data_IF_332696064666
#
_entry.id   IF_332696064666
#
_cell.length_a   1.000
_cell.length_b   1.000
_cell.length_c   1.000
_cell.angle_alpha   90.00
_cell.angle_beta   90.00
_cell.angle_gamma   90.00
#
_symmetry.space_group_name_H-M   'P 1'
#
loop_
_entity.id
_entity.type
_entity.pdbx_description
1 polymer ?
#
# COMPACT_ATOMS: atom_id res chain seq x y z
N UNK A 1 17.44 4.61 -11.41
CA UNK A 1 17.35 3.05 -10.93
C UNK A 1 17.55 3.55 -9.60
N UNK A 2 17.93 5.11 -8.97
CA UNK A 2 17.62 5.22 -7.64
C UNK A 2 16.65 5.21 -6.83
N UNK A 3 15.85 5.88 -7.53
CA UNK A 3 14.37 6.21 -6.76
C UNK A 3 13.71 5.22 -6.80
N UNK A 4 13.32 3.80 -7.79
CA UNK A 4 12.95 2.59 -7.38
C UNK A 4 13.70 1.84 -6.32
N UNK A 5 14.53 1.78 -6.14
CA UNK A 5 15.96 1.55 -4.89
C UNK A 5 14.97 1.63 -3.64
N UNK A 6 14.91 3.09 -3.37
CA UNK A 6 14.11 4.07 -2.49
C UNK A 6 13.10 3.74 -2.09
N UNK A 7 11.97 3.65 -3.60
CA UNK A 7 10.49 3.17 -2.86
C UNK A 7 10.90 1.45 -2.30
N UNK A 8 11.89 0.69 -2.93
CA UNK A 8 11.53 -0.56 -2.12
C UNK A 8 12.16 -0.43 -0.86
N UNK A 9 13.12 0.48 -0.61
CA UNK A 9 13.57 0.24 1.03
C UNK A 9 12.42 1.08 1.90
N UNK A 10 11.48 1.97 1.44
CA UNK A 10 10.71 2.38 2.18
C UNK A 10 9.66 1.65 2.02
N UNK A 11 9.30 0.32 1.39
CA UNK A 11 8.42 -0.71 1.75
C UNK A 11 8.79 -1.21 2.65
N UNK A 12 10.14 -1.75 2.71
CA UNK A 12 10.77 -2.88 3.49
C UNK A 12 10.71 -2.11 4.95
N UNK A 13 10.98 -0.99 5.35
CA UNK A 13 10.92 -0.26 6.45
C UNK A 13 9.11 -0.33 6.81
N UNK A 14 8.75 -0.25 6.06
CA UNK A 14 7.16 -0.22 6.40
C UNK A 14 6.42 -1.75 6.92
N UNK A 15 7.43 -2.53 5.83
CA UNK A 15 7.12 -4.06 6.41
C UNK A 15 7.80 -5.01 7.36
N UNK A 16 8.78 -4.16 7.93
CA UNK A 16 9.48 -4.05 9.35
C UNK A 16 8.51 -3.71 10.40
N UNK A 17 7.95 -2.47 9.95
CA UNK A 17 7.09 -1.76 11.41
C UNK A 17 5.87 -2.54 11.52
N UNK A 18 5.40 -2.83 10.12
CA UNK A 18 3.59 -3.60 10.05
C UNK A 18 3.86 -4.75 10.60
N UNK A 19 5.17 -5.57 10.97
CA UNK A 19 5.07 -6.81 11.41
C UNK A 19 4.98 -6.40 13.09
N UNK A 20 6.05 -5.64 13.35
CA UNK A 20 6.57 -5.25 14.85
C UNK A 20 4.61 -5.13 15.57
N UNK A 21 4.17 -3.77 14.82
CA UNK A 21 2.86 -3.12 15.44
C UNK A 21 2.17 -4.86 15.47
N UNK A 22 1.84 -5.46 14.48
CA UNK A 22 0.70 -6.48 14.58
C UNK A 22 1.24 -7.52 15.81
N UNK A 23 2.76 -7.74 15.79
CA UNK A 23 3.35 -8.72 17.08
C UNK A 23 2.12 -8.14 17.99
N UNK A 24 2.29 -6.60 18.51
CA UNK A 24 2.74 -6.13 19.61
C UNK A 24 0.87 -6.49 19.86
N UNK A 25 -0.13 -5.73 18.60
CA UNK A 25 -1.57 -5.82 18.60
C UNK A 25 -1.66 -7.31 18.81
N UNK A 26 -0.92 -8.49 18.32
CA UNK A 26 -1.70 -9.55 18.95
C UNK A 26 -1.69 -10.35 20.13
N UNK A 27 -0.52 -9.36 21.07
CA UNK A 27 0.26 -9.78 22.45
C UNK A 27 -1.00 -9.20 23.10
N UNK A 28 -1.50 -8.20 23.09
CA UNK A 28 -2.13 -7.09 23.92
C UNK A 28 -3.93 -7.15 23.44
N UNK A 29 -4.29 -7.24 22.36
CA UNK A 29 -5.60 -7.68 21.83
C UNK A 29 -6.09 -8.92 21.74
N UNK A 30 -5.07 -9.67 21.83
CA UNK A 30 -5.26 -11.32 21.34
C UNK A 30 -5.50 -11.66 19.99
N UNK A 31 -6.32 -12.87 19.92
CA UNK A 31 -6.36 -13.14 18.66
C UNK A 31 -7.07 -12.83 17.26
N UNK A 32 -8.32 -12.39 17.43
CA UNK A 32 -9.22 -11.81 16.73
C UNK A 32 -8.72 -10.42 15.97
N UNK A 33 -8.12 -9.23 17.03
CA UNK A 33 -7.54 -8.08 16.29
C UNK A 33 -6.29 -8.27 16.21
N UNK A 34 -5.36 -9.24 16.68
CA UNK A 34 -3.87 -9.94 15.50
C UNK A 34 -3.83 -9.84 14.08
N UNK A 35 -5.34 -10.62 14.05
CA UNK A 35 -5.51 -11.29 12.71
C UNK A 35 -5.89 -10.21 11.74
N UNK A 36 -7.19 -9.09 12.47
CA UNK A 36 -7.76 -7.96 11.62
C UNK A 36 -6.42 -7.43 11.13
N UNK A 37 -5.21 -6.83 12.21
CA UNK A 37 -4.71 -5.92 12.03
C UNK A 37 -3.37 -6.43 11.10
N UNK A 38 -2.69 -7.42 11.37
CA UNK A 38 -1.93 -8.25 10.23
C UNK A 38 -2.71 -8.34 9.11
N UNK A 39 -3.96 -8.92 8.94
CA UNK A 39 -4.16 -9.08 7.31
C UNK A 39 -4.47 -7.39 6.87
N UNK A 40 -4.77 -7.14 7.43
CA UNK A 40 -4.70 -5.31 6.67
C UNK A 40 -3.54 -4.78 6.37
N UNK A 41 -1.99 -4.75 7.43
CA UNK A 41 -0.79 -4.56 6.89
C UNK A 41 -0.95 -5.33 5.67
N UNK A 42 -1.00 -6.69 5.52
CA UNK A 42 -0.26 -7.87 4.73
C UNK A 42 -1.02 -7.46 2.99
N UNK A 43 -2.10 -6.92 3.30
CA UNK A 43 -3.38 -6.91 1.93
C UNK A 43 -2.55 -4.78 1.57
N UNK A 44 -2.68 -4.05 2.49
CA UNK A 44 -2.02 -2.60 2.27
C UNK A 44 -0.51 -3.30 1.30
N UNK A 45 0.48 -4.21 1.93
CA UNK A 45 1.89 -4.55 1.19
C UNK A 45 1.63 -5.22 0.12
N UNK A 46 0.66 -6.19 0.12
CA UNK A 46 0.58 -6.38 -1.56
C UNK A 46 -0.15 -5.61 -2.60
N UNK A 47 -0.60 -4.73 -2.09
CA UNK A 47 -1.25 -3.84 -3.00
C UNK A 47 -0.11 -2.81 -3.31
N UNK A 48 0.81 -2.46 -2.71
CA UNK A 48 1.67 -1.32 -2.52
C UNK A 48 2.94 -1.99 -3.79
N UNK A 49 2.92 -3.55 -3.17
CA UNK A 49 4.12 -4.00 -4.51
C UNK A 49 3.34 -4.09 -5.91
N UNK A 50 2.43 -4.52 -5.83
CA UNK A 50 1.28 -4.56 -7.21
C UNK A 50 2.04 -3.30 -7.85
N UNK A 51 1.43 -1.77 -7.07
CA UNK A 51 1.49 -0.77 -7.47
C UNK A 51 2.83 -0.31 -7.90
N UNK A 52 4.00 -0.79 -7.13
CA UNK A 52 5.35 -0.41 -7.78
C UNK A 52 5.52 -1.29 -8.81
N UNK A 53 5.17 -2.82 -9.17
CA UNK A 53 5.48 -3.05 -10.54
C UNK A 53 5.05 -2.73 -11.74
N UNK A 54 3.09 -1.98 -11.21
CA UNK A 54 2.55 -1.31 -12.53
C UNK A 54 3.53 0.40 -12.37
N UNK A 55 4.32 0.66 -11.50
CA UNK A 55 4.47 2.27 -11.57
C UNK A 55 6.15 1.94 -12.46
N UNK A 56 7.00 0.61 -12.13
CA UNK A 56 8.36 0.45 -13.07
C UNK A 56 7.43 0.15 -14.46
N UNK A 57 6.58 -0.39 -14.42
CA UNK A 57 5.93 -0.44 -16.26
C UNK A 57 5.79 0.74 -16.83
N UNK A 58 5.34 1.56 -15.91
CA UNK A 58 4.55 3.05 -16.32
C UNK A 58 5.77 4.01 -16.24
N UNK A 59 6.66 3.74 -16.08
CA UNK A 59 7.79 4.83 -16.46
C UNK A 59 8.68 4.94 -17.35
N UNK A 60 8.24 3.64 -18.27
CA UNK A 60 8.45 3.75 -19.79
C UNK A 60 7.43 4.16 -20.86
N UNK A 61 6.32 4.27 -20.05
CA UNK A 61 5.52 5.04 -20.52
C UNK A 61 5.06 6.78 -20.36
N UNK A 62 4.09 7.31 -20.66
CA UNK A 62 3.38 8.43 -20.10
C UNK A 62 2.95 9.06 -18.97
N UNK A 63 3.23 10.55 -18.49
CA UNK A 63 2.63 10.50 -16.90
C UNK A 63 1.46 10.24 -16.64
N UNK A 64 0.49 10.08 -17.71
CA UNK A 64 -0.69 9.85 -17.33
C UNK A 64 -1.24 8.33 -17.13
N UNK A 65 0.12 7.73 -17.47
CA UNK A 65 -0.35 6.20 -17.51
C UNK A 65 0.09 5.73 -16.09
N UNK A 66 0.61 6.18 -14.99
CA UNK A 66 1.25 6.07 -13.89
C UNK A 66 -0.17 6.78 -13.13
N UNK A 67 -0.42 8.12 -13.77
CA UNK A 67 -1.40 8.28 -13.10
C UNK A 67 -3.32 7.70 -12.81
N UNK A 68 -3.31 6.90 -13.98
CA UNK A 68 -4.50 6.00 -14.21
C UNK A 68 -4.31 5.05 -13.40
N UNK A 69 -2.81 4.35 -13.08
CA UNK A 69 -2.58 3.05 -12.41
C UNK A 69 -2.84 3.35 -10.59
N UNK A 70 -2.38 4.84 -10.26
CA UNK A 70 -2.18 4.94 -8.74
C UNK A 70 -4.21 5.39 -9.10
N UNK A 71 -4.88 6.38 -9.62
CA UNK A 71 -6.29 6.26 -9.40
C UNK A 71 -7.32 4.46 -9.38
N UNK A 72 -6.06 3.69 -10.23
CA UNK A 72 -6.87 2.62 -10.04
C UNK A 72 -6.41 1.60 -9.17
N UNK A 73 -5.30 1.81 -8.13
CA UNK A 73 -4.78 1.17 -7.44
C UNK A 73 -5.50 1.84 -6.30
N UNK A 74 -5.98 2.91 -5.75
CA UNK A 74 -6.68 3.34 -5.18
C UNK A 74 -8.37 2.62 -5.07
N UNK A 75 -9.06 3.14 -6.35
CA UNK A 75 -10.35 2.27 -6.63
C UNK A 75 -10.48 0.88 -5.74
N UNK A 76 -8.98 0.20 -6.24
CA UNK A 76 -9.30 -1.34 -6.06
C UNK A 76 -8.83 -1.52 -4.05
N UNK A 77 -8.46 -0.54 -3.63
CA UNK A 77 -8.07 -0.27 -2.20
C UNK A 77 -9.82 -0.14 -1.66
N UNK A 78 -10.66 0.31 -2.34
CA UNK A 78 -12.06 0.79 -1.63
C UNK A 78 -12.82 -0.33 -2.00
N UNK A 79 -12.45 -0.88 -2.88
CA UNK A 79 -12.91 -2.06 -3.44
C UNK A 79 -13.02 -3.95 -2.21
N UNK A 80 -11.39 -3.60 -1.96
CA UNK A 80 -11.44 -4.46 -1.13
C UNK A 80 -11.77 -4.08 0.42
N UNK A 81 -11.56 -2.97 0.82
CA UNK A 81 -11.89 -2.76 2.13
C UNK A 81 -13.69 -2.46 2.18
N UNK A 82 -14.45 -2.45 1.39
CA UNK A 82 -15.69 -3.55 1.11
C UNK A 82 -16.08 -4.44 1.11
N UNK A 83 -14.78 -5.43 0.22
CA UNK A 83 -15.89 -6.60 0.60
C UNK A 83 -15.00 -7.54 1.95
N UNK A 84 -13.99 -6.82 2.68
CA UNK A 84 -13.64 -7.09 4.10
C UNK A 84 -14.74 -6.74 4.77
N UNK A 85 -15.03 -5.55 4.75
CA UNK A 85 -16.14 -4.78 5.27
C UNK A 85 -17.27 -6.01 5.61
N UNK A 86 -17.69 -6.42 4.30
CA UNK A 86 -19.19 -7.25 4.09
C UNK A 86 -18.91 -8.76 4.82
N UNK A 87 -17.35 -9.07 4.14
CA UNK A 87 -17.39 -10.21 4.30
C UNK A 87 -16.21 -11.08 5.31
N UNK A 88 -15.25 -10.21 5.49
CA UNK A 88 -14.36 -10.51 6.42
C UNK A 88 -14.99 -10.54 8.11
N UNK A 89 -15.84 -10.32 8.83
CA UNK A 89 -16.17 -10.58 9.97
C UNK A 89 -16.63 -12.35 9.45
N UNK A 90 -17.50 -12.50 8.62
CA UNK A 90 -17.95 -14.11 8.83
C UNK A 90 -17.19 -14.80 7.98
N UNK A 91 -16.49 -14.45 7.37
CA UNK A 91 -15.30 -15.59 6.89
C UNK A 91 -14.14 -16.07 7.90
N UNK A 92 -13.45 -14.65 7.87
CA UNK A 92 -12.17 -14.89 8.39
C UNK A 92 -12.37 -14.57 10.40
N UNK A 93 -13.52 -14.44 11.07
CA UNK A 93 -13.56 -14.03 12.47
C UNK A 93 -12.56 -12.88 12.69
N UNK A 94 -12.40 -12.39 12.15
CA UNK A 94 -11.17 -10.94 12.07
C UNK A 94 -12.30 -9.88 13.25
N UNK A 95 -11.30 -8.86 13.94
CA UNK A 95 -11.62 -7.85 14.13
C UNK A 95 -11.64 -6.56 12.87
N UNK A 96 -13.11 -6.28 12.89
CA UNK A 96 -12.87 -5.44 11.41
C UNK A 96 -12.60 -4.15 11.90
N UNK A 97 -13.05 -3.55 12.69
CA UNK A 97 -12.24 -2.36 13.21
C UNK A 97 -10.67 -1.74 12.72
N UNK A 98 -9.97 -3.31 13.24
CA UNK A 98 -8.50 -3.34 13.85
C UNK A 98 -8.09 -3.37 12.24
N UNK A 99 -8.25 -4.41 11.34
CA UNK A 99 -8.66 -4.45 9.79
C UNK A 99 -8.39 -2.99 8.84
N UNK A 100 -9.43 -2.81 9.54
CA UNK A 100 -10.08 -1.18 8.34
C UNK A 100 -9.03 0.09 8.66
N UNK A 101 -8.23 0.21 10.20
CA UNK A 101 -7.42 0.80 10.99
C UNK A 101 -5.95 0.56 10.24
N UNK A 102 -5.39 -0.78 10.27
CA UNK A 102 -4.07 -0.95 9.55
C UNK A 102 -4.61 -0.85 8.22
N UNK A 103 -5.65 -1.36 7.99
CA UNK A 103 -5.37 -1.22 6.31
C UNK A 103 -5.26 0.08 5.33
N UNK A 104 -5.90 1.26 6.12
CA UNK A 104 -6.13 2.49 6.06
C UNK A 104 -4.85 3.12 5.96
N UNK A 105 -4.11 2.86 7.13
CA UNK A 105 -2.53 3.62 7.80
C UNK A 105 -1.97 2.95 6.65
N UNK A 106 -1.79 1.90 5.95
CA UNK A 106 -1.37 1.26 4.92
C UNK A 106 -1.33 2.10 3.47
N UNK A 107 -2.94 2.22 3.13
CA UNK A 107 -3.32 2.90 2.14
C UNK A 107 -2.60 4.33 2.07
N UNK A 108 -2.88 5.25 3.52
CA UNK A 108 -2.29 6.85 3.59
C UNK A 108 -0.90 6.33 3.40
N UNK A 109 -0.09 5.40 3.66
CA UNK A 109 2.09 5.45 3.47
C UNK A 109 1.69 4.80 1.68
N UNK A 110 0.93 3.90 1.44
CA UNK A 110 1.40 4.04 -0.59
C UNK A 110 0.99 4.93 -0.70
N UNK A 111 0.03 6.03 -0.48
CA UNK A 111 -0.24 6.85 -1.26
C UNK A 111 0.46 8.51 -1.32
N UNK A 112 1.21 8.09 -0.34
CA UNK A 112 2.40 9.20 -0.04
C UNK A 112 3.53 9.23 -0.63
N UNK A 113 3.70 7.44 -0.68
CA UNK A 113 5.29 7.54 -0.99
C UNK A 113 4.67 7.28 -3.20
N UNK A 114 3.65 7.06 -3.72
CA UNK A 114 3.10 6.89 -5.11
C UNK A 114 3.14 8.54 -5.17
N UNK A 115 2.35 9.59 -4.46
CA UNK A 115 2.91 11.13 -4.89
C UNK A 115 4.18 12.07 -4.75
N UNK A 116 4.77 11.01 -3.65
CA UNK A 116 6.84 11.03 -3.72
C UNK A 116 7.12 10.88 -5.18
N UNK A 117 6.84 9.10 -5.31
CA UNK A 117 7.14 9.01 -6.97
C UNK A 117 7.44 9.48 -8.12
N UNK A 118 5.68 10.26 -8.05
CA UNK A 118 5.46 10.68 -9.60
C UNK A 118 6.38 12.41 -9.27
N UNK A 119 6.25 13.18 -7.92
CA UNK A 119 6.51 14.66 -8.21
C UNK A 119 8.42 14.36 -8.53
N UNK A 120 9.08 12.95 -8.39
CA UNK A 120 10.23 12.88 -8.41
C UNK A 120 10.80 12.42 -9.86
N UNK A 121 9.89 11.59 -10.44
CA UNK A 121 9.59 11.49 -11.85
C UNK A 121 9.47 13.05 -12.67
N UNK A 122 8.79 13.63 -12.31
CA UNK A 122 8.27 15.29 -13.38
C UNK A 122 9.29 16.30 -12.97
N UNK A 123 9.82 15.72 -11.89
CA UNK A 123 10.88 17.13 -11.65
C UNK A 123 11.41 17.32 -13.04
N UNK A 124 12.11 18.57 -13.13
CA UNK A 124 12.56 19.20 -13.90
C UNK A 124 13.25 18.91 -15.43
N UNK A 125 12.68 18.58 -16.43
CA UNK A 125 13.03 17.67 -17.86
C UNK A 125 14.55 17.89 -18.15
N UNK A 126 15.30 17.01 -17.61
CA UNK A 126 16.67 16.80 -18.28
C UNK A 126 16.67 17.37 -19.86
N UNK A 127 17.01 18.39 -20.54
CA UNK A 127 16.38 18.63 -22.08
C UNK A 127 17.82 18.41 -22.85
N UNK A 128 18.06 16.67 -22.74
CA UNK A 128 18.06 15.96 -23.34
C UNK A 128 17.80 14.67 -23.97
N UNK A 129 16.42 15.19 -24.29
CA UNK A 129 15.16 13.90 -24.74
C UNK A 129 14.45 14.38 -25.28
N UNK A 130 14.66 15.57 -26.19
CA UNK A 130 14.03 16.43 -27.35
C UNK A 130 14.97 16.06 -28.51
#
# INVERSE_FOLDING_TARGET
MSNVKIAYLSILIYTIFSIILSSIVYYFGGVAPGKGFALGCLLSLILTLLWIGGAIKGMKSNTLVLLSITAGGFILRLILLAVFAAGGVYILMMDLPTFAIAFLIGTIYSLVLEVWFFTTLSGPQNPKFR
#
